data_IF_449957537506
#
_entry.id   IF_449957537506
#
_cell.length_a   1.000
_cell.length_b   1.000
_cell.length_c   1.000
_cell.angle_alpha   90.00
_cell.angle_beta   90.00
_cell.angle_gamma   90.00
#
_symmetry.space_group_name_H-M   'P 1'
#
loop_
_entity.id
_entity.type
_entity.pdbx_description
1 polymer ?
#
# COMPACT_ATOMS: atom_id res chain seq x y z
N UNK A 1 -2.61 -20.53 18.56
CA UNK A 1 -3.16 -19.17 18.13
C UNK A 1 -3.84 -19.14 16.57
N UNK A 2 -4.90 -18.25 16.10
CA UNK A 2 -5.36 -18.21 14.31
C UNK A 2 -4.51 -17.14 14.27
N UNK A 3 -4.14 -17.20 13.54
CA UNK A 3 -3.50 -15.80 12.76
C UNK A 3 -4.64 -14.45 12.69
N UNK A 4 -4.31 -13.14 13.18
CA UNK A 4 -5.69 -12.37 13.02
C UNK A 4 -5.54 -11.90 11.11
N UNK A 5 -6.30 -11.94 10.66
CA UNK A 5 -7.06 -11.84 9.51
C UNK A 5 -6.55 -9.80 9.56
N UNK A 6 -7.56 -9.27 9.94
CA UNK A 6 -6.81 -7.61 10.42
C UNK A 6 -5.76 -7.37 10.71
N UNK A 7 -4.88 -7.70 11.73
CA UNK A 7 -3.49 -7.81 11.47
C UNK A 7 -2.72 -7.68 10.26
N UNK A 8 -2.81 -9.07 9.56
CA UNK A 8 -2.27 -9.13 8.55
C UNK A 8 -2.50 -8.38 7.39
N UNK A 9 -3.84 -7.70 7.54
CA UNK A 9 -4.20 -7.13 6.23
C UNK A 9 -4.49 -6.08 6.00
N UNK A 10 -5.50 -5.59 6.74
CA UNK A 10 -5.93 -4.15 7.49
C UNK A 10 -4.17 -3.23 7.82
N UNK A 11 -3.77 -3.92 9.03
CA UNK A 11 -2.81 -3.37 9.89
C UNK A 11 -1.67 -2.94 8.96
N UNK A 12 -1.12 -4.03 8.14
CA UNK A 12 -0.35 -3.71 6.37
C UNK A 12 -0.73 -2.88 5.33
N UNK A 13 -1.59 -2.78 5.33
CA UNK A 13 -2.27 -2.02 4.51
C UNK A 13 -2.55 -0.52 4.76
N UNK A 14 -2.47 -0.20 6.03
CA UNK A 14 -2.34 1.01 6.66
C UNK A 14 -1.10 1.60 6.32
N UNK A 15 0.02 0.51 6.59
CA UNK A 15 1.67 0.75 7.40
C UNK A 15 2.06 1.30 5.81
N UNK A 16 1.91 0.57 4.54
CA UNK A 16 2.35 0.84 3.32
C UNK A 16 1.82 2.03 2.61
N UNK A 17 0.38 2.17 2.74
CA UNK A 17 -0.23 3.43 2.30
C UNK A 17 -0.11 4.28 2.87
N UNK A 18 0.19 4.22 4.10
CA UNK A 18 1.22 5.49 4.95
C UNK A 18 2.14 5.80 4.22
N UNK A 19 3.43 5.23 3.70
CA UNK A 19 4.95 4.71 3.36
C UNK A 19 4.62 5.34 1.71
N UNK A 20 3.48 5.06 0.93
CA UNK A 20 3.44 5.52 -0.07
C UNK A 20 3.42 7.35 0.12
N UNK A 21 1.90 7.41 0.86
CA UNK A 21 1.54 8.81 0.94
C UNK A 21 3.00 9.97 1.10
N UNK A 22 3.83 9.58 1.95
CA UNK A 22 4.98 9.99 2.35
C UNK A 22 5.93 10.07 0.82
N UNK A 23 5.78 9.12 0.31
CA UNK A 23 6.18 9.66 -1.12
C UNK A 23 5.83 9.96 -1.99
N UNK A 24 4.42 10.29 -2.36
CA UNK A 24 3.64 11.18 -3.04
C UNK A 24 4.32 12.50 -2.36
N UNK A 25 4.18 12.84 -1.08
CA UNK A 25 4.49 14.05 -0.82
C UNK A 25 5.93 14.43 -1.10
N UNK A 26 7.18 13.33 -1.12
CA UNK A 26 7.85 13.86 -1.15
C UNK A 26 8.06 13.96 -2.97
N UNK A 27 7.37 13.41 -4.08
CA UNK A 27 7.41 13.39 -5.16
C UNK A 27 6.48 15.27 -5.43
N UNK A 28 5.50 15.64 -4.75
CA UNK A 28 4.70 16.77 -5.11
C UNK A 28 5.99 18.03 -4.27
N UNK A 29 6.62 18.06 -3.58
CA UNK A 29 7.63 18.72 -2.87
C UNK A 29 8.62 18.51 -3.88
N UNK A 30 9.36 17.66 -4.23
CA UNK A 30 10.69 17.86 -5.64
C UNK A 30 10.09 18.41 -6.46
N UNK A 31 8.50 18.51 -7.27
CA UNK A 31 7.98 19.22 -8.60
C UNK A 31 8.12 20.48 -7.89
N UNK A 32 7.65 21.17 -7.06
CA UNK A 32 7.56 22.66 -6.46
C UNK A 32 9.22 22.75 -6.28
N UNK A 33 9.78 22.15 -5.80
CA UNK A 33 11.46 22.71 -5.74
C UNK A 33 12.34 23.27 -6.86
N UNK A 34 11.77 22.26 -7.91
CA UNK A 34 12.50 22.30 -9.63
C UNK A 34 11.48 22.82 -10.48
N UNK A 35 10.48 23.78 -9.89
CA UNK A 35 9.45 24.04 -11.16
C UNK A 35 8.99 22.83 -12.35
N UNK A 36 8.78 21.55 -11.80
CA UNK A 36 7.76 20.66 -12.50
C UNK A 36 6.65 20.83 -12.47
N UNK A 37 5.58 20.63 -13.92
CA UNK A 37 4.47 20.03 -13.32
C UNK A 37 4.18 18.88 -12.71
N UNK A 38 4.12 18.68 -11.47
CA UNK A 38 3.49 17.26 -10.65
C UNK A 38 2.53 16.32 -11.66
N UNK A 39 1.37 16.82 -12.51
CA UNK A 39 0.82 16.23 -13.07
C UNK A 39 1.56 15.53 -14.43
N UNK A 40 2.77 15.99 -14.53
CA UNK A 40 3.81 15.37 -15.65
C UNK A 40 4.00 13.55 -14.98
N UNK A 41 3.92 13.38 -13.70
CA UNK A 41 4.30 12.20 -13.02
C UNK A 41 3.12 10.98 -13.15
N UNK A 42 2.10 11.83 -13.28
CA UNK A 42 0.19 10.73 -13.34
C UNK A 42 0.86 9.84 -14.19
N UNK A 43 1.26 10.31 -15.47
CA UNK A 43 1.12 9.35 -16.62
C UNK A 43 2.62 8.61 -16.86
N UNK A 44 3.92 8.92 -15.65
CA UNK A 44 4.66 8.33 -15.97
C UNK A 44 4.72 6.82 -15.47
N UNK A 45 5.58 6.04 -16.36
CA UNK A 45 5.69 4.86 -16.43
C UNK A 45 7.41 4.33 -16.28
N UNK A 46 7.76 3.13 -15.93
CA UNK A 46 8.96 2.74 -15.39
C UNK A 46 9.35 1.85 -17.02
N UNK A 47 8.55 1.66 -17.82
CA UNK A 47 8.78 1.17 -19.03
C UNK A 47 7.56 1.68 -19.89
N UNK A 48 7.55 1.02 -21.45
CA UNK A 48 6.57 1.49 -22.04
C UNK A 48 5.43 0.72 -22.14
N UNK A 49 5.35 -0.30 -22.16
CA UNK A 49 4.01 -1.07 -21.69
C UNK A 49 3.62 -1.18 -20.57
N UNK A 50 4.30 -0.54 -19.69
CA UNK A 50 3.99 -0.67 -17.99
C UNK A 50 2.88 0.38 -17.81
N UNK A 51 1.74 0.33 -16.99
CA UNK A 51 0.58 1.02 -16.82
C UNK A 51 1.43 2.32 -15.81
N UNK A 52 0.54 3.25 -15.86
CA UNK A 52 1.66 4.60 -15.54
C UNK A 52 1.30 4.73 -13.84
N UNK A 53 1.64 5.92 -13.20
CA UNK A 53 1.92 5.79 -11.86
C UNK A 53 0.35 5.79 -11.06
N UNK A 54 -0.54 6.81 -11.96
CA UNK A 54 -2.19 6.78 -11.75
C UNK A 54 -3.03 5.38 -11.40
N UNK A 55 -2.65 4.45 -12.64
CA UNK A 55 -3.12 3.29 -12.05
C UNK A 55 -2.79 2.48 -11.28
N UNK A 56 -1.01 2.52 -10.96
CA UNK A 56 -0.43 1.97 -9.74
C UNK A 56 -1.54 2.74 -8.30
N UNK A 57 -1.56 3.80 -7.89
CA UNK A 57 -2.12 4.32 -6.96
C UNK A 57 -3.71 3.76 -7.23
N UNK A 58 -4.60 3.70 -8.55
CA UNK A 58 -6.05 3.16 -8.05
C UNK A 58 -6.00 1.85 -7.62
N UNK A 59 -4.96 1.02 -8.27
CA UNK A 59 -4.75 -0.50 -7.58
C UNK A 59 -4.43 -0.64 -6.35
N UNK A 60 -3.65 0.25 -5.65
CA UNK A 60 -3.81 0.01 -4.40
C UNK A 60 -4.50 0.09 -3.31
N UNK A 61 -5.34 1.27 -3.81
CA UNK A 61 -7.19 1.20 -3.32
C UNK A 61 -7.42 0.20 -3.53
N UNK A 62 -8.29 -0.60 -4.64
CA UNK A 62 -8.28 -1.72 -5.23
C UNK A 62 -7.87 -3.26 -4.33
N UNK A 63 -6.45 -3.14 -4.04
CA UNK A 63 -6.25 -4.73 -3.47
C UNK A 63 -6.01 -4.51 -1.68
N UNK A 64 -6.44 -3.14 -1.31
CA UNK A 64 -6.35 -2.87 0.28
C UNK A 64 -7.66 -2.83 0.58
N UNK A 65 -8.52 -1.44 0.49
CA UNK A 65 -9.57 -1.67 1.10
C UNK A 65 -10.96 -2.04 0.09
N UNK A 66 -10.79 -2.22 -1.06
CA UNK A 66 -11.51 -2.83 -2.38
C UNK A 66 -11.56 -4.65 -2.22
N UNK A 67 -10.35 -5.19 -1.76
CA UNK A 67 -10.31 -6.39 -1.19
C UNK A 67 -10.99 -6.65 -0.04
N UNK A 68 -10.35 -5.93 1.05
CA UNK A 68 -11.79 -6.11 2.32
C UNK A 68 -13.42 -6.17 2.32
N UNK A 69 -13.24 -5.51 1.25
CA UNK A 69 -15.11 -5.19 0.75
C UNK A 69 -15.50 -6.36 0.00
N UNK A 70 -14.57 -7.07 -1.02
CA UNK A 70 -15.20 -7.89 -1.74
C UNK A 70 -14.95 -8.99 -0.69
N UNK A 71 -14.53 -9.29 0.05
CA UNK A 71 -14.61 -10.09 1.49
C UNK A 71 -15.42 -10.52 1.71
N UNK A 72 -16.30 -9.16 2.36
CA UNK A 72 -17.32 -9.09 2.82
C UNK A 72 -19.01 -9.29 1.91
N UNK A 73 -18.80 -8.89 0.83
CA UNK A 73 -19.20 -9.19 -0.25
C UNK A 73 -19.23 -10.75 -1.11
N UNK A 74 -18.16 -11.43 -1.15
CA UNK A 74 -18.20 -12.69 -1.49
C UNK A 74 -17.55 -12.36 -3.21
N UNK A 75 -17.71 -11.15 -3.50
CA UNK A 75 -17.15 -11.33 -5.16
C UNK A 75 -16.46 -10.06 -5.16
N UNK A 76 -15.54 -10.41 -6.16
CA UNK A 76 -14.60 -9.35 -6.18
C UNK A 76 -14.54 -8.91 -8.16
N UNK A 77 -14.22 -7.51 -8.90
CA UNK A 77 -13.88 -7.86 -10.12
C UNK A 77 -12.23 -6.91 -10.76
N UNK A 78 -12.46 -6.57 -11.50
CA UNK A 78 -10.93 -6.02 -11.80
C UNK A 78 -11.04 -4.13 -11.16
N UNK A 79 -10.20 -3.69 -11.31
CA UNK A 79 -10.08 -2.13 -10.70
C UNK A 79 -10.98 -1.18 -11.67
N UNK A 80 -11.52 -0.36 -10.93
CA UNK A 80 -12.25 0.51 -12.10
C UNK A 80 -11.39 1.63 -12.75
N UNK A 81 -11.08 1.52 -14.38
CA UNK A 81 -10.78 1.90 -14.61
C UNK A 81 -11.05 3.39 -15.07
N UNK A 82 -11.99 3.76 -15.07
CA UNK A 82 -12.93 4.95 -14.85
C UNK A 82 -12.16 6.01 -14.13
N UNK A 83 -12.29 5.93 -13.20
CA UNK A 83 -11.41 6.67 -12.26
C UNK A 83 -10.39 7.73 -12.99
N UNK A 84 -10.74 8.88 -12.62
CA UNK A 84 -9.40 9.95 -13.76
C UNK A 84 -9.15 10.95 -12.23
N UNK A 85 -7.83 11.22 -12.45
CA UNK A 85 -7.25 12.11 -10.96
C UNK A 85 -6.48 13.06 -11.46
N UNK A 86 -5.81 13.90 -11.42
CA UNK A 86 -4.66 15.04 -11.20
C UNK A 86 -3.67 14.75 -9.92
N UNK A 87 -2.13 14.83 -10.26
CA UNK A 87 -1.54 14.55 -8.87
C UNK A 87 -1.90 14.79 -7.13
N UNK A 88 -2.90 16.01 -7.19
CA UNK A 88 -2.89 15.65 -5.62
C UNK A 88 -4.45 14.66 -5.37
N UNK A 89 -5.13 14.75 -6.83
CA UNK A 89 -6.36 13.80 -6.74
C UNK A 89 -6.30 12.47 -5.97
N UNK A 90 -5.17 11.89 -6.99
CA UNK A 90 -4.61 10.61 -6.66
C UNK A 90 -4.14 10.74 -4.85
N UNK A 91 -3.13 11.42 -4.48
CA UNK A 91 -3.11 11.72 -3.08
C UNK A 91 -4.41 11.68 -2.14
N UNK A 92 -5.61 12.43 -2.39
CA UNK A 92 -6.44 12.43 -1.66
C UNK A 92 -7.57 11.03 -1.89
N UNK A 93 -7.28 10.77 -3.01
CA UNK A 93 -7.88 9.18 -2.67
C UNK A 93 -7.44 8.26 -2.37
N UNK A 94 -5.95 8.37 -2.40
CA UNK A 94 -5.24 7.26 -1.30
C UNK A 94 -5.43 7.58 0.65
N UNK A 95 -5.79 8.76 0.73
CA UNK A 95 -5.41 9.37 2.07
C UNK A 95 -7.35 9.02 2.20
N UNK A 96 -8.27 9.53 1.31
CA UNK A 96 -9.56 8.47 1.75
C UNK A 96 -9.44 7.36 1.86
N UNK A 97 -8.64 6.26 1.55
CA UNK A 97 -8.94 4.83 1.69
C UNK A 97 -7.92 4.40 2.98
N UNK A 98 -7.03 5.45 3.22
CA UNK A 98 -6.13 4.83 4.73
C UNK A 98 -7.49 5.13 5.75
N UNK A 99 -7.92 6.44 5.33
CA UNK A 99 -8.92 6.98 6.89
C UNK A 99 -10.27 5.83 6.72
N UNK A 100 -10.78 5.47 5.51
CA UNK A 100 -11.69 4.11 5.56
C UNK A 100 -10.89 3.07 6.69
N UNK A 101 -9.99 2.46 6.03
CA UNK A 101 -9.56 1.37 6.44
C UNK A 101 -8.70 1.54 8.06
N UNK A 102 -8.83 2.67 8.75
CA UNK A 102 -8.44 2.83 9.97
C UNK A 102 -10.06 2.75 11.13
N UNK A 103 -11.10 3.05 10.35
CA UNK A 103 -11.85 2.54 11.06
C UNK A 103 -12.82 1.55 10.73
N UNK A 104 -11.97 0.30 10.20
CA UNK A 104 -12.77 -1.24 10.13
C UNK A 104 -12.54 -1.81 11.41
N UNK A 105 -13.55 -2.47 12.09
CA UNK A 105 -13.68 -3.09 12.93
C UNK A 105 -12.89 -4.68 12.94
N UNK A 106 -11.75 -4.73 13.68
CA UNK A 106 -11.11 -6.07 13.81
C UNK A 106 -11.71 -6.91 13.70
N UNK A 107 -12.63 -7.30 14.68
CA UNK A 107 -13.50 -8.50 14.94
C UNK A 107 -14.41 -9.00 13.73
N UNK A 108 -15.00 -7.57 12.97
CA UNK A 108 -15.79 -7.70 11.93
C UNK A 108 -14.78 -8.12 10.76
N UNK A 109 -13.62 -7.77 10.95
CA UNK A 109 -12.57 -8.65 9.78
C UNK A 109 -11.90 -9.81 9.86
N UNK A 110 -11.82 -10.21 11.24
CA UNK A 110 -11.71 -11.08 11.53
C UNK A 110 -12.67 -12.49 11.66
N UNK A 111 -13.70 -11.94 11.48
CA UNK A 111 -15.18 -13.11 11.16
C UNK A 111 -15.16 -13.40 9.41
N UNK A 112 -14.25 -12.60 9.03
CA UNK A 112 -14.06 -13.12 7.39
C UNK A 112 -13.22 -14.60 6.98
N UNK A 113 -12.83 -15.07 8.38
CA UNK A 113 -12.17 -16.30 8.29
C UNK A 113 -12.93 -17.42 7.44
N UNK A 114 -12.30 -18.43 6.42
CA UNK A 114 -13.45 -19.12 6.05
C UNK A 114 -13.97 -18.89 5.11
N UNK A 115 -14.39 -17.68 4.80
CA UNK A 115 -15.25 -17.49 3.78
C UNK A 115 -15.00 -17.74 2.45
N UNK A 116 -15.92 -17.48 1.22
CA UNK A 116 -15.34 -17.64 -0.58
C UNK A 116 -15.23 -15.95 -0.94
N UNK A 117 -14.68 -15.84 -1.67
CA UNK A 117 -14.59 -14.76 -2.41
C UNK A 117 -14.12 -15.05 -3.96
N UNK A 118 -15.19 -14.80 -4.89
CA UNK A 118 -14.81 -15.07 -6.19
C UNK A 118 -14.56 -14.07 -7.13
N UNK A 119 -13.29 -14.25 -7.76
CA UNK A 119 -12.83 -13.01 -8.92
C UNK A 119 -13.73 -13.18 -10.08
N UNK A 120 -14.22 -12.43 -10.25
CA UNK A 120 -15.02 -12.13 -11.98
C UNK A 120 -14.52 -11.13 -13.14
N UNK A 121 -14.25 -11.51 -14.02
CA UNK A 121 -13.63 -10.61 -14.99
C UNK A 121 -13.23 -11.09 -16.24
N UNK A 122 -13.79 -10.01 -17.09
CA UNK A 122 -13.63 -11.06 -18.63
C UNK A 122 -13.65 -12.69 -19.27
N UNK A 123 -14.99 -13.30 -18.65
CA UNK A 123 -15.37 -14.70 -18.55
C UNK A 123 -13.64 -15.06 -18.13
N UNK A 124 -12.98 -14.70 -16.96
CA UNK A 124 -12.37 -15.86 -15.96
C UNK A 124 -13.36 -15.48 -14.26
N UNK A 125 -13.04 -16.92 -14.40
CA UNK A 125 -13.94 -16.86 -12.68
C UNK A 125 -12.84 -17.68 -11.89
N UNK A 126 -12.25 -17.25 -10.95
CA UNK A 126 -11.75 -18.13 -9.98
C UNK A 126 -12.04 -17.94 -8.43
N UNK A 127 -12.69 -18.97 -7.82
CA UNK A 127 -12.65 -19.18 -6.40
C UNK A 127 -11.62 -19.00 -5.63
N UNK A 128 -12.03 -18.40 -4.31
CA UNK A 128 -10.86 -18.88 -3.60
C UNK A 128 -11.84 -18.56 -1.83
N UNK A 129 -11.02 -19.76 -0.71
CA UNK A 129 -11.53 -19.02 0.41
C UNK A 129 -11.09 -17.41 0.68
N UNK A 130 -11.09 -17.15 1.66
CA UNK A 130 -10.74 -15.72 2.26
C UNK A 130 -9.36 -16.01 2.54
N UNK A 131 -8.84 -16.76 2.99
CA UNK A 131 -7.31 -16.72 2.97
C UNK A 131 -6.51 -16.87 1.89
N UNK A 132 -6.90 -17.31 1.29
CA UNK A 132 -6.26 -17.39 -0.24
C UNK A 132 -6.46 -16.83 -1.31
N UNK A 133 -7.49 -15.51 -1.00
CA UNK A 133 -7.63 -14.58 -1.73
C UNK A 133 -6.59 -13.57 -1.32
N UNK A 134 -6.71 -13.21 -0.19
CA UNK A 134 -5.64 -12.38 0.50
C UNK A 134 -4.53 -12.62 0.40
N UNK A 135 -3.87 -14.20 0.80
CA UNK A 135 -2.31 -14.00 0.53
C UNK A 135 -1.57 -15.03 -0.64
N UNK A 136 -2.53 -14.94 -1.77
CA UNK A 136 -2.09 -15.46 -2.79
C UNK A 136 -2.47 -14.33 -4.16
N UNK A 137 -3.26 -13.87 -3.87
CA UNK A 137 -3.84 -12.74 -4.86
C UNK A 137 -3.72 -10.94 -4.42
N UNK A 138 -4.88 -10.58 -3.35
CA UNK A 138 -4.36 -9.34 -3.10
C UNK A 138 -3.31 -9.04 -2.68
N UNK A 139 -2.92 -9.68 -1.19
CA UNK A 139 -1.39 -8.75 -0.60
C UNK A 139 -0.37 -8.57 -1.87
N UNK A 140 -0.11 -9.93 -2.83
CA UNK A 140 0.87 -9.71 -3.86
C UNK A 140 0.35 -8.99 -4.92
N UNK A 141 -0.44 -8.64 -4.84
CA UNK A 141 -0.71 -7.12 -6.22
C UNK A 141 -0.47 -6.01 -5.42
N UNK A 142 -1.24 -6.12 -4.29
CA UNK A 142 -0.81 -4.37 -3.23
C UNK A 142 0.44 -4.64 -3.35
N UNK A 143 1.32 -5.47 -2.88
CA UNK A 143 3.04 -4.77 -2.43
C UNK A 143 3.67 -4.76 -3.76
N UNK A 144 3.37 -5.31 -4.84
CA UNK A 144 3.56 -5.14 -6.30
C UNK A 144 3.45 -3.78 -6.60
N UNK A 145 2.40 -3.33 -6.92
CA UNK A 145 1.64 -1.90 -7.36
C UNK A 145 1.99 -0.90 -6.71
N UNK A 146 2.68 -1.20 -5.03
CA UNK A 146 3.09 0.26 -3.92
C UNK A 146 4.81 -0.08 -4.36
N UNK A 147 5.03 -1.18 -4.48
CA UNK A 147 6.26 -1.14 -4.87
C UNK A 147 6.98 -0.53 -6.92
N UNK A 148 6.01 -0.74 -7.38
CA UNK A 148 6.09 0.02 -8.89
C UNK A 148 6.08 1.96 -8.63
N UNK A 149 4.93 2.26 -7.98
CA UNK A 149 4.73 3.39 -7.65
C UNK A 149 5.70 3.89 -6.68
N UNK A 150 6.38 3.40 -5.70
CA UNK A 150 7.48 4.22 -5.32
C UNK A 150 8.28 4.36 -6.38
N UNK A 151 8.56 2.92 -6.97
CA UNK A 151 10.10 3.28 -7.95
C UNK A 151 10.07 4.50 -9.44
N UNK A 152 8.27 4.47 -9.79
CA UNK A 152 8.45 5.12 -10.66
C UNK A 152 8.83 6.99 -9.89
N UNK A 153 8.17 7.11 -8.65
CA UNK A 153 8.77 8.06 -8.23
C UNK A 153 10.17 8.43 -8.01
N UNK A 154 10.86 7.17 -7.66
CA UNK A 154 12.27 7.62 -7.52
C UNK A 154 13.06 7.39 -8.66
N UNK A 155 12.58 7.02 -10.10
CA UNK A 155 13.04 6.68 -11.39
C UNK A 155 12.72 8.41 -11.84
N UNK A 156 11.91 9.28 -11.22
CA UNK A 156 12.05 10.35 -11.80
C UNK A 156 12.67 11.74 -11.19
N UNK A 157 13.71 11.12 -10.68
CA UNK A 157 14.78 11.94 -8.77
C UNK A 157 14.33 12.46 -8.04
N UNK A 158 12.97 11.75 -7.57
CA UNK A 158 12.29 12.20 -6.31
C UNK A 158 12.88 11.54 -4.79
N UNK A 159 14.29 12.22 -4.30
CA UNK A 159 14.48 11.51 -3.04
C UNK A 159 13.82 11.03 -1.67
N UNK A 160 12.92 9.79 -2.55
CA UNK A 160 13.06 8.76 -1.74
C UNK A 160 13.79 7.36 -1.70
N UNK A 161 13.63 6.39 -0.46
CA UNK A 161 14.71 5.27 -0.54
C UNK A 161 13.65 4.20 0.22
N UNK A 162 14.52 3.35 1.11
CA UNK A 162 13.93 2.35 1.90
C UNK A 162 13.22 2.76 2.66
N UNK A 163 13.85 3.85 3.71
CA UNK A 163 12.72 4.15 5.04
C UNK A 163 11.42 4.98 4.38
N UNK A 164 11.19 5.30 3.19
CA UNK A 164 9.82 5.63 2.67
C UNK A 164 9.13 4.85 2.30
N UNK A 165 9.64 3.68 1.70
CA UNK A 165 8.99 2.96 1.01
C UNK A 165 8.45 1.63 2.27
N UNK A 166 9.05 1.09 3.47
CA UNK A 166 8.69 0.19 4.28
C UNK A 166 8.31 1.27 5.54
N UNK A 167 8.08 2.51 5.73
CA UNK A 167 7.37 3.31 6.83
C UNK A 167 7.84 2.78 7.70
N UNK A 168 6.87 3.01 8.88
CA UNK A 168 7.29 2.82 10.11
C UNK A 168 6.85 1.17 10.60
N UNK A 169 7.58 0.51 10.43
CA UNK A 169 7.39 -1.17 10.68
C UNK A 169 6.61 -1.46 11.92
N UNK A 170 6.22 -2.49 12.05
CA UNK A 170 5.75 -2.76 13.31
C UNK A 170 6.19 -3.82 14.04
N UNK A 171 7.36 -3.57 14.85
CA UNK A 171 8.16 -3.81 15.20
C UNK A 171 8.19 -3.68 17.18
N UNK A 172 8.08 -4.64 18.10
CA UNK A 172 8.00 -4.88 19.13
C UNK A 172 9.70 -5.20 20.02
N UNK A 173 9.56 -4.89 21.35
CA UNK A 173 11.09 -4.72 22.34
C UNK A 173 10.88 -6.07 21.95
N UNK A 174 12.23 -7.06 22.22
CA UNK A 174 12.19 -8.30 22.69
C UNK A 174 12.96 -8.69 23.99
N UNK A 175 12.07 -9.36 24.91
CA UNK A 175 13.08 -9.75 26.50
C UNK A 175 13.62 -10.30 26.60
N UNK A 176 13.73 -11.80 25.67
CA UNK A 176 14.87 -12.31 25.24
C UNK A 176 15.99 -11.89 25.06
N UNK A 177 16.24 -10.87 24.73
CA UNK A 177 17.82 -9.92 23.86
C UNK A 177 18.24 -9.61 25.75
N UNK A 178 19.71 -9.68 25.59
CA UNK A 178 20.58 -9.57 26.44
C UNK A 178 19.90 -7.75 27.00
N UNK A 179 20.37 -7.52 28.33
CA UNK A 179 20.03 -6.10 28.86
C UNK A 179 21.20 -5.31 28.61
N UNK A 180 20.34 -4.25 28.05
CA UNK A 180 21.40 -3.22 27.43
C UNK A 180 21.26 -3.03 26.30
N UNK A 181 21.01 -4.00 24.90
CA UNK A 181 20.87 -4.23 23.54
C UNK A 181 19.96 -2.99 23.49
N UNK A 182 20.77 -2.56 22.83
CA UNK A 182 19.99 -1.21 21.57
C UNK A 182 18.84 -1.76 20.57
N UNK A 183 17.54 -1.68 20.92
CA UNK A 183 16.23 -2.26 19.77
C UNK A 183 15.92 -1.05 19.86
N UNK A 184 15.62 -0.89 18.30
CA UNK A 184 14.53 -0.05 17.57
C UNK A 184 13.48 -0.43 17.72
N UNK A 185 12.25 0.24 17.82
CA UNK A 185 11.02 -0.39 17.96
C UNK A 185 10.06 1.01 16.67
N UNK A 186 9.52 0.33 15.80
CA UNK A 186 8.40 1.23 15.19
C UNK A 186 8.75 2.91 14.59
N UNK A 187 8.89 3.88 14.89
CA UNK A 187 9.63 5.42 14.75
C UNK A 187 10.85 5.33 15.08
N UNK A 188 11.58 5.02 15.84
CA UNK A 188 12.83 4.61 16.21
C UNK A 188 13.83 4.05 15.33
N UNK A 189 13.34 2.90 14.71
CA UNK A 189 13.75 2.51 13.55
C UNK A 189 13.53 3.04 12.11
N UNK A 190 12.34 3.49 11.73
CA UNK A 190 12.25 4.44 10.93
C UNK A 190 13.73 5.86 10.84
N UNK A 191 13.37 6.41 11.89
CA UNK A 191 13.98 7.96 11.86
C UNK A 191 15.68 7.30 12.20
N UNK A 192 16.16 5.78 12.16
CA UNK A 192 17.45 5.61 11.72
C UNK A 192 17.53 5.34 10.71
N UNK A 193 16.55 4.41 9.39
CA UNK A 193 16.95 4.40 8.19
C UNK A 193 16.67 5.62 7.55
N UNK A 194 16.21 6.77 7.96
CA UNK A 194 16.20 7.92 7.50
C UNK A 194 17.67 8.15 7.56
N UNK A 195 18.45 8.26 8.73
CA UNK A 195 19.59 8.74 8.83
C UNK A 195 20.48 7.91 8.02
N UNK A 196 20.43 6.99 7.00
CA UNK A 196 21.26 5.78 6.26
C UNK A 196 21.03 6.54 4.51
N UNK A 197 19.83 7.46 4.84
CA UNK A 197 19.23 7.60 3.22
C UNK A 197 19.75 9.34 3.40
N UNK A 198 20.82 9.38 3.89
CA UNK A 198 21.75 11.00 4.10
C UNK A 198 23.49 10.83 3.55
N UNK A 199 23.62 10.25 3.14
CA UNK A 199 24.85 10.26 2.70
C UNK A 199 25.10 9.58 1.11
#
# INVERSE_FOLDING_TARGET
>A
MSLSLYNFTVQSYIQTISAILTCLDKGRKFCSDNDIDRNQFVDARLYEDMLPLHFQVITLVHFSEGAILAADKGVVAGPDMTLVFDYDGLQNYLEGSLRRLSGFDSKKIDALKGGEVIFKYEGVILPFTTEDFFGSYALPNFYFHATVAYSILRSLGVPVGIANYLGKARTTASPNLPEGTNQFTGAEYLDFLEGLAGS
#
